data_IF_591304710035
#
_entry.id   IF_591304710035
#
_cell.length_a   1.000
_cell.length_b   1.000
_cell.length_c   1.000
_cell.angle_alpha   90.00
_cell.angle_beta   90.00
_cell.angle_gamma   90.00
#
_symmetry.space_group_name_H-M   'P 1'
#
loop_
_entity.id
_entity.type
_entity.pdbx_description
1 polymer ?
#
# COMPACT_ATOMS: atom_id res chain seq x y z
N UNK A 1 5.21 0.62 -18.84
CA UNK A 1 6.79 1.08 -19.38
C UNK A 1 7.79 0.78 -18.24
N UNK A 2 8.66 -0.22 -18.15
CA UNK A 2 9.62 -0.97 -17.10
C UNK A 2 10.59 0.14 -16.60
N UNK A 3 10.41 0.18 -15.12
CA UNK A 3 11.66 0.89 -14.12
C UNK A 3 12.95 0.28 -14.97
N UNK A 4 13.99 1.25 -14.47
CA UNK A 4 15.44 0.63 -15.35
C UNK A 4 15.68 -0.43 -14.22
N UNK A 5 16.69 -1.39 -14.98
CA UNK A 5 16.80 -2.61 -13.93
C UNK A 5 18.55 -2.60 -13.77
N UNK A 6 19.03 -2.63 -12.38
CA UNK A 6 20.64 -2.77 -12.34
C UNK A 6 20.84 -3.87 -11.51
N UNK A 7 21.95 -4.58 -12.00
CA UNK A 7 22.22 -5.31 -11.00
C UNK A 7 23.28 -4.88 -10.15
N UNK A 8 24.11 -4.29 -10.02
CA UNK A 8 24.85 -3.30 -9.18
C UNK A 8 24.42 -2.70 -8.27
N UNK A 9 23.19 -3.37 -7.44
CA UNK A 9 22.71 -3.05 -6.51
C UNK A 9 23.55 -3.39 -5.40
N UNK A 10 24.25 -1.74 -4.55
CA UNK A 10 25.56 -2.66 -3.22
C UNK A 10 24.39 -2.83 -2.83
N UNK A 11 23.29 -1.77 -2.39
CA UNK A 11 22.76 -1.52 -0.86
C UNK A 11 21.59 -2.35 -0.82
N UNK A 12 21.19 -3.26 0.11
CA UNK A 12 20.26 -4.05 0.08
C UNK A 12 19.48 -2.85 0.59
N UNK A 13 17.98 -2.55 0.07
CA UNK A 13 17.33 -1.97 1.21
C UNK A 13 16.63 -2.55 1.79
N UNK A 14 17.66 -2.66 3.33
CA UNK A 14 17.11 -3.15 4.43
C UNK A 14 16.04 -2.24 4.87
N UNK A 15 14.57 -2.15 4.97
CA UNK A 15 13.69 -1.96 5.57
C UNK A 15 14.11 -2.84 6.75
N UNK A 16 14.92 -2.35 7.76
CA UNK A 16 14.70 -3.18 9.43
C UNK A 16 13.30 -2.87 9.83
N UNK A 17 12.27 -3.80 9.45
CA UNK A 17 10.95 -3.73 9.39
C UNK A 17 10.52 -2.57 11.48
N UNK A 18 9.96 -1.43 10.77
CA UNK A 18 9.50 -0.69 11.52
C UNK A 18 8.82 -1.56 12.28
N UNK A 19 8.43 -2.18 13.07
CA UNK A 19 8.46 -2.83 14.37
C UNK A 19 7.10 -2.39 14.80
N UNK A 20 6.24 -2.47 14.29
CA UNK A 20 4.78 -1.87 14.69
C UNK A 20 4.54 -2.78 15.43
N UNK A 21 3.58 -2.36 16.65
CA UNK A 21 3.46 -2.84 17.59
C UNK A 21 2.58 -3.88 17.31
N UNK A 22 2.49 -5.42 18.06
CA UNK A 22 1.07 -6.51 17.08
C UNK A 22 0.12 -6.21 17.89
N UNK A 23 -0.25 -5.50 18.41
CA UNK A 23 -1.69 -4.58 18.68
C UNK A 23 -2.32 -3.84 17.88
N UNK A 24 -1.29 -3.10 16.70
CA UNK A 24 -1.63 -1.81 15.87
C UNK A 24 -2.94 -2.16 15.47
N UNK A 25 -3.58 -0.99 14.59
CA UNK A 25 -4.95 -1.30 13.84
C UNK A 25 -4.26 -2.25 12.48
N UNK A 26 -3.17 -1.37 11.68
CA UNK A 26 -2.73 -1.37 10.58
C UNK A 26 -2.64 -3.12 10.49
N UNK A 27 -2.15 -4.36 11.33
CA UNK A 27 -2.35 -5.23 11.05
C UNK A 27 -3.95 -5.82 11.00
N UNK A 28 -4.87 -5.48 11.63
CA UNK A 28 -6.22 -5.84 11.44
C UNK A 28 -6.73 -5.35 10.25
N UNK A 29 -6.19 -3.96 9.54
CA UNK A 29 -6.73 -3.59 8.33
C UNK A 29 -5.62 -4.57 7.18
N UNK A 30 -4.85 -5.08 7.49
CA UNK A 30 -4.23 -5.60 6.81
C UNK A 30 -4.87 -7.40 6.04
N UNK A 31 -4.68 -7.95 7.46
CA UNK A 31 -5.53 -9.31 7.57
C UNK A 31 -7.26 -9.02 6.75
N UNK A 32 -7.81 -7.80 7.39
CA UNK A 32 -9.40 -7.53 6.52
C UNK A 32 -8.94 -7.63 5.36
N UNK A 33 -7.89 -6.60 4.83
CA UNK A 33 -7.82 -6.78 3.12
C UNK A 33 -7.06 -7.89 2.78
N UNK A 34 -6.56 -8.79 2.75
CA UNK A 34 -5.75 -10.20 2.30
C UNK A 34 -6.65 -10.89 2.15
N UNK A 35 -7.84 -11.23 3.17
CA UNK A 35 -8.71 -11.63 3.29
C UNK A 35 -9.71 -12.00 1.78
N UNK A 36 -9.93 -10.45 0.85
CA UNK A 36 -10.87 -9.92 -0.62
C UNK A 36 -10.12 -10.93 -1.45
N UNK A 37 -10.95 -11.24 -1.83
CA UNK A 37 -10.74 -11.98 -3.04
C UNK A 37 -9.97 -11.59 -4.10
N UNK A 38 -9.12 -11.70 -5.00
CA UNK A 38 -8.22 -10.80 -5.98
C UNK A 38 -9.25 -10.68 -7.11
N UNK A 39 -10.35 -11.41 -7.51
CA UNK A 39 -11.74 -10.94 -8.23
C UNK A 39 -12.36 -9.44 -8.25
N UNK A 40 -12.04 -9.35 -6.67
CA UNK A 40 -12.68 -7.94 -6.51
C UNK A 40 -11.98 -6.59 -6.95
N UNK A 41 -10.50 -7.15 -6.94
CA UNK A 41 -9.57 -6.11 -7.54
C UNK A 41 -9.02 -6.26 -8.82
N UNK A 42 -9.69 -6.79 -10.14
CA UNK A 42 -9.79 -6.80 -11.03
C UNK A 42 -10.11 -5.57 -11.74
N UNK A 43 -11.33 -5.44 -11.65
CA UNK A 43 -11.66 -3.86 -12.30
C UNK A 43 -10.75 -2.99 -11.96
N UNK A 44 -9.55 -2.44 -10.80
CA UNK A 44 -9.07 -1.36 -10.90
C UNK A 44 -7.19 -1.60 -11.32
N UNK A 45 -7.88 -2.98 -11.46
CA UNK A 45 -6.24 -3.47 -12.47
C UNK A 45 -6.59 -2.78 -13.71
N UNK A 46 -5.27 -2.14 -14.26
CA UNK A 46 -5.01 -1.22 -15.71
C UNK A 46 -3.91 -2.00 -16.33
N UNK A 47 -4.45 -2.79 -17.33
CA UNK A 47 -3.35 -3.43 -18.69
C UNK A 47 -2.58 -2.54 -18.81
N UNK A 48 -2.99 -0.96 -19.66
CA UNK A 48 -2.73 -0.14 -20.32
C UNK A 48 -2.40 1.30 -19.37
N UNK A 49 -0.60 1.78 -19.62
CA UNK A 49 -0.20 3.09 -19.15
C UNK A 49 0.93 3.09 -17.77
N UNK A 50 0.86 3.60 -17.40
CA UNK A 50 1.60 3.72 -15.83
C UNK A 50 0.98 3.63 -14.48
N UNK A 51 0.78 2.32 -14.15
CA UNK A 51 -0.60 1.94 -13.38
C UNK A 51 0.51 2.35 -12.09
N UNK A 52 -0.18 3.79 -11.13
CA UNK A 52 0.84 4.02 -10.33
C UNK A 52 1.30 3.04 -8.86
N UNK A 53 0.18 2.43 -8.54
CA UNK A 53 0.31 1.43 -6.78
C UNK A 53 -0.96 0.17 -7.29
N UNK A 54 -0.72 -0.90 -6.67
CA UNK A 54 -1.46 -1.40 -6.47
C UNK A 54 -3.05 -1.40 -5.75
N UNK A 55 -4.13 -1.69 -6.54
CA UNK A 55 -4.97 -1.49 -5.43
C UNK A 55 -5.39 -2.06 -3.91
N UNK A 56 -4.73 -3.13 -3.77
CA UNK A 56 -4.95 -3.79 -2.34
C UNK A 56 -3.94 -2.75 -1.58
N UNK A 57 -3.05 -2.32 -1.88
CA UNK A 57 -2.10 -1.50 -0.95
C UNK A 57 -2.68 -0.32 -1.12
N UNK A 58 -3.24 0.70 -1.79
CA UNK A 58 -4.23 1.76 -2.02
C UNK A 58 -5.40 1.15 -1.11
N UNK A 59 -5.80 0.24 -0.88
CA UNK A 59 -7.44 0.12 -0.23
C UNK A 59 -6.59 -0.18 1.61
N UNK A 60 -5.20 -0.19 2.16
CA UNK A 60 -4.93 -0.35 3.28
C UNK A 60 -4.88 0.74 3.81
N UNK A 61 -4.17 1.71 2.59
CA UNK A 61 -3.93 3.14 2.99
C UNK A 61 -4.92 4.06 3.50
N UNK A 62 -6.12 3.72 2.64
CA UNK A 62 -7.08 4.56 2.96
C UNK A 62 -7.69 3.99 4.46
N UNK A 63 -8.05 2.69 4.03
CA UNK A 63 -8.53 2.22 5.56
C UNK A 63 -7.93 2.68 6.56
N UNK A 64 -6.56 2.51 7.00
CA UNK A 64 -5.46 2.64 7.87
C UNK A 64 -5.99 4.16 8.37
N UNK A 65 -6.31 5.20 7.28
CA UNK A 65 -6.50 6.68 7.51
C UNK A 65 -7.69 7.23 7.97
N UNK A 66 -8.79 6.21 7.62
CA UNK A 66 -10.09 6.39 7.88
C UNK A 66 -10.09 5.97 9.52
N UNK A 67 -9.51 4.73 10.23
CA UNK A 67 -9.31 4.66 11.32
C UNK A 67 -8.84 5.99 12.19
N UNK A 68 -8.19 6.68 11.99
CA UNK A 68 -7.36 7.96 12.26
C UNK A 68 -8.60 8.94 12.47
N UNK A 69 -9.48 8.82 11.77
CA UNK A 69 -10.83 9.92 10.93
C UNK A 69 -10.17 11.50 10.56
N UNK A 70 -9.26 10.74 9.08
CA UNK A 70 -8.53 11.73 8.31
C UNK A 70 -9.06 10.57 7.12
N UNK A 71 -10.53 11.36 6.08
CA UNK A 71 -11.09 11.02 5.31
C UNK A 71 -10.60 12.03 4.15
N UNK A 72 -10.17 13.50 4.16
CA UNK A 72 -9.59 14.18 2.72
C UNK A 72 -8.95 13.34 2.01
N UNK A 73 -8.73 12.99 0.73
CA UNK A 73 -7.28 12.51 0.00
C UNK A 73 -6.31 13.20 -0.25
N UNK A 74 -6.30 14.46 -0.21
CA UNK A 74 -4.93 15.62 0.29
C UNK A 74 -4.47 15.52 1.59
N UNK A 75 -5.11 15.32 2.66
CA UNK A 75 -4.64 14.86 4.15
C UNK A 75 -4.46 13.59 4.04
N UNK A 76 -4.56 12.94 3.70
CA UNK A 76 -3.96 11.22 3.58
C UNK A 76 -2.97 11.05 2.78
N UNK A 77 -2.38 12.21 1.25
CA UNK A 77 -1.61 11.92 0.77
C UNK A 77 -0.67 12.95 1.77
N UNK A 78 -0.92 14.10 2.04
CA UNK A 78 -0.25 14.61 3.68
C UNK A 78 0.48 13.73 4.30
N UNK A 79 -0.03 12.90 4.85
CA UNK A 79 0.54 12.22 6.18
C UNK A 79 1.52 10.91 5.20
N UNK A 80 1.14 10.54 4.08
CA UNK A 80 2.39 9.31 3.45
C UNK A 80 3.63 10.42 3.15
N UNK A 81 3.64 11.71 3.07
CA UNK A 81 5.17 12.35 2.80
C UNK A 81 6.19 12.48 4.42
#
# INVERSE_FOLDING_TARGET
MFKHYTMNQVVLPIDLEIKIQKNDIAYAVNDLVEQIPEKAFSPFIRETGCPAYHPRMMMKIILCAYTQSVFSGRKIEGLLR
#
